data_IF_031110440469
#
_entry.id   IF_031110440469
#
_cell.length_a   1.000
_cell.length_b   1.000
_cell.length_c   1.000
_cell.angle_alpha   90.00
_cell.angle_beta   90.00
_cell.angle_gamma   90.00
#
_symmetry.space_group_name_H-M   'P 1'
#
loop_
_entity.id
_entity.type
_entity.pdbx_description
1 polymer ?
#
# COMPACT_ATOMS: atom_id res chain seq x y z
N UNK A 1 38.83 59.02 68.56
CA UNK A 1 40.13 58.34 69.06
C UNK A 1 39.50 57.24 67.98
N UNK A 2 39.77 57.16 66.90
CA UNK A 2 39.84 55.96 66.14
C UNK A 2 41.53 55.32 66.37
N UNK A 3 41.67 54.53 67.22
CA UNK A 3 42.90 53.98 67.41
C UNK A 3 42.69 53.02 66.46
N UNK A 4 43.53 53.31 65.10
CA UNK A 4 43.40 52.35 64.11
C UNK A 4 44.85 51.27 64.33
N UNK A 5 44.52 50.51 64.95
CA UNK A 5 46.16 49.51 65.15
C UNK A 5 45.75 48.68 64.00
N UNK A 6 47.22 48.88 63.42
CA UNK A 6 47.41 47.66 62.55
C UNK A 6 47.43 46.42 62.40
N UNK A 7 47.81 45.66 63.77
CA UNK A 7 47.69 44.41 63.77
C UNK A 7 46.23 44.08 63.99
N UNK A 8 45.17 45.13 64.45
CA UNK A 8 43.87 44.75 64.64
C UNK A 8 42.97 44.49 63.40
N UNK A 9 43.57 45.75 62.17
CA UNK A 9 43.21 45.63 60.85
C UNK A 9 43.57 43.92 60.28
N UNK A 10 45.16 43.69 60.83
CA UNK A 10 45.71 42.42 59.95
C UNK A 10 45.02 41.73 60.33
N UNK A 11 44.71 41.04 61.86
CA UNK A 11 43.97 40.18 62.64
C UNK A 11 42.33 39.48 61.93
N UNK A 12 41.45 41.17 61.75
CA UNK A 12 40.30 41.09 61.33
C UNK A 12 40.40 40.68 60.03
N UNK A 13 41.30 40.73 58.89
CA UNK A 13 41.46 40.86 57.68
C UNK A 13 41.70 39.20 57.54
N UNK A 14 42.65 38.50 58.56
CA UNK A 14 42.90 36.84 58.58
C UNK A 14 41.68 36.33 58.66
N UNK A 15 40.84 36.94 59.76
CA UNK A 15 40.02 35.71 60.16
C UNK A 15 38.68 36.15 59.14
N UNK A 16 38.54 37.31 58.52
CA UNK A 16 37.58 37.33 57.13
C UNK A 16 37.84 36.70 56.10
N UNK A 17 39.43 36.69 55.93
CA UNK A 17 39.56 35.49 54.89
C UNK A 17 39.46 34.02 54.98
N UNK A 18 39.82 33.85 56.31
CA UNK A 18 39.84 32.32 56.56
C UNK A 18 37.97 31.45 56.80
N UNK A 19 36.92 33.08 57.06
CA UNK A 19 35.48 32.83 56.58
C UNK A 19 35.12 32.79 55.39
N UNK A 20 35.61 33.86 54.79
CA UNK A 20 35.32 33.53 53.08
C UNK A 20 36.10 32.05 52.24
N UNK A 21 36.78 31.82 52.44
CA UNK A 21 37.30 30.55 52.35
C UNK A 21 36.86 29.45 52.58
N UNK A 22 35.91 29.22 53.70
CA UNK A 22 35.27 28.10 54.71
C UNK A 22 33.84 28.77 53.56
N UNK A 23 33.71 29.35 53.46
CA UNK A 23 32.18 29.66 52.93
C UNK A 23 32.37 29.48 51.47
N UNK A 24 33.24 29.52 50.57
CA UNK A 24 33.49 29.41 49.48
C UNK A 24 33.16 27.65 49.39
N UNK A 25 34.20 27.29 50.20
CA UNK A 25 33.70 25.72 50.20
C UNK A 25 32.35 25.17 50.50
N UNK A 26 31.93 25.43 51.63
CA UNK A 26 30.84 25.14 52.28
C UNK A 26 28.89 26.38 51.84
N UNK A 27 29.51 26.93 50.99
CA UNK A 27 27.69 27.67 50.44
C UNK A 27 28.03 27.91 49.18
N UNK A 28 29.18 28.90 48.81
CA UNK A 28 28.87 29.73 47.49
C UNK A 28 29.32 28.22 46.36
N UNK A 29 30.33 27.16 46.03
CA UNK A 29 30.35 26.64 45.48
C UNK A 29 29.07 25.52 45.00
N UNK A 30 28.84 24.60 46.54
CA UNK A 30 27.16 23.74 46.53
C UNK A 30 26.19 24.59 45.53
N UNK A 31 25.91 25.56 45.95
CA UNK A 31 25.06 26.71 45.35
C UNK A 31 25.17 26.80 44.51
N UNK A 32 26.25 27.07 43.47
CA UNK A 32 26.25 27.33 42.13
C UNK A 32 26.37 26.28 41.32
N UNK A 33 27.18 25.28 41.68
CA UNK A 33 26.90 23.75 41.45
C UNK A 33 25.05 23.60 40.50
N UNK A 34 24.86 23.81 41.91
CA UNK A 34 22.72 23.71 42.03
C UNK A 34 22.45 24.36 40.74
N UNK A 35 22.93 25.40 40.79
CA UNK A 35 22.34 26.84 39.79
C UNK A 35 22.62 26.08 38.19
N UNK A 36 24.06 25.87 37.79
CA UNK A 36 24.86 24.85 36.83
C UNK A 36 23.69 23.70 36.51
N UNK A 37 23.49 22.70 36.94
CA UNK A 37 22.92 21.41 36.87
C UNK A 37 21.41 21.62 36.60
N UNK A 38 20.56 22.64 37.21
CA UNK A 38 19.64 23.16 36.95
C UNK A 38 19.60 23.94 35.85
N UNK A 39 20.32 25.36 35.35
CA UNK A 39 20.40 25.30 33.79
C UNK A 39 20.74 24.61 32.85
N UNK A 40 21.81 23.28 33.38
CA UNK A 40 21.77 22.48 32.01
C UNK A 40 20.63 21.44 32.09
N UNK A 41 20.14 21.06 33.04
CA UNK A 41 18.64 20.02 32.45
C UNK A 41 17.76 21.53 31.88
N UNK A 42 17.34 22.15 32.25
CA UNK A 42 16.63 23.44 31.38
C UNK A 42 16.87 23.18 29.93
N UNK A 43 18.09 23.37 29.63
CA UNK A 43 19.05 23.15 28.49
C UNK A 43 18.34 21.75 27.78
N UNK A 44 18.84 21.05 28.52
CA UNK A 44 18.75 19.56 27.86
C UNK A 44 17.03 19.37 27.79
N UNK A 45 15.98 19.48 28.26
CA UNK A 45 15.02 19.14 28.76
C UNK A 45 14.32 19.93 26.83
N UNK A 46 14.58 21.54 26.50
CA UNK A 46 14.04 22.08 26.04
C UNK A 46 14.60 21.62 24.31
N UNK A 47 16.43 21.05 24.31
CA UNK A 47 16.73 20.52 23.74
C UNK A 47 15.83 19.01 22.79
N UNK A 48 15.98 18.42 23.76
CA UNK A 48 15.41 17.08 24.12
C UNK A 48 13.49 17.41 23.59
N UNK A 49 12.71 18.39 23.83
CA UNK A 49 11.21 18.72 23.56
C UNK A 49 11.15 18.87 21.95
N UNK A 50 12.66 20.28 21.76
CA UNK A 50 12.90 20.36 20.57
C UNK A 50 12.70 19.13 19.19
N UNK A 51 14.24 18.11 19.50
CA UNK A 51 13.98 17.34 18.74
C UNK A 51 12.96 16.18 18.69
N UNK A 52 12.29 15.69 19.73
CA UNK A 52 11.09 15.41 20.06
C UNK A 52 9.80 15.45 18.53
N UNK A 53 9.90 17.25 18.95
CA UNK A 53 9.05 17.62 17.73
C UNK A 53 9.10 17.50 16.65
N UNK A 54 10.34 18.05 15.99
CA UNK A 54 11.40 17.92 14.56
C UNK A 54 10.66 16.14 13.88
N UNK A 55 11.22 15.04 15.12
CA UNK A 55 11.15 13.47 14.48
C UNK A 55 9.94 13.45 14.93
N UNK A 56 8.56 13.85 15.48
CA UNK A 56 7.67 13.90 14.93
C UNK A 56 6.61 14.27 14.01
N UNK A 57 7.40 15.80 13.26
CA UNK A 57 6.87 15.89 11.63
C UNK A 57 7.73 15.27 10.70
N UNK A 58 8.98 14.85 10.89
CA UNK A 58 9.47 13.92 10.13
C UNK A 58 8.92 12.57 10.04
N UNK A 59 8.74 11.70 10.97
CA UNK A 59 7.92 11.01 10.76
C UNK A 59 7.05 10.67 10.08
N UNK A 60 5.87 12.16 10.58
CA UNK A 60 4.61 12.50 9.75
C UNK A 60 4.67 12.41 8.11
N UNK A 61 5.77 13.23 7.60
CA UNK A 61 6.17 13.15 6.39
C UNK A 61 6.34 11.69 5.33
N UNK A 62 7.42 10.92 6.68
CA UNK A 62 7.54 9.62 6.04
C UNK A 62 6.32 8.67 5.89
N UNK A 63 5.32 8.71 6.98
CA UNK A 63 3.92 7.85 7.18
C UNK A 63 3.59 8.57 5.57
N UNK A 64 2.89 9.73 5.32
CA UNK A 64 2.18 10.36 4.47
C UNK A 64 2.35 10.02 2.92
N UNK A 65 4.05 9.90 2.87
CA UNK A 65 4.84 9.56 2.02
C UNK A 65 4.78 8.03 1.22
N UNK A 66 4.89 7.21 2.31
CA UNK A 66 4.09 5.95 2.25
C UNK A 66 2.71 5.28 2.16
N UNK A 67 2.10 6.34 2.56
CA UNK A 67 0.60 6.16 2.20
C UNK A 67 0.33 6.66 0.75
N UNK A 68 1.15 7.65 0.42
CA UNK A 68 1.29 7.98 -1.26
C UNK A 68 1.51 7.49 -2.06
N UNK A 69 2.82 6.29 -1.71
CA UNK A 69 3.60 5.37 -2.96
C UNK A 69 2.54 4.51 -2.59
N UNK A 70 1.77 3.59 -1.55
CA UNK A 70 0.63 2.30 -1.38
C UNK A 70 -0.64 2.77 -2.01
N UNK A 71 -0.69 4.18 -2.34
CA UNK A 71 -2.20 4.32 -2.91
C UNK A 71 -2.05 4.58 -4.60
N UNK A 72 -1.04 4.70 -5.14
CA UNK A 72 -0.68 4.34 -6.63
C UNK A 72 -0.23 3.62 -6.64
N UNK A 73 0.63 2.39 -6.22
CA UNK A 73 0.68 1.25 -6.35
C UNK A 73 -0.64 0.48 -6.63
N UNK A 74 -1.39 0.47 -5.78
CA UNK A 74 -3.01 -0.04 -5.47
C UNK A 74 -3.69 0.26 -6.74
N UNK A 75 -3.30 1.69 -7.42
CA UNK A 75 -4.49 1.73 -8.33
C UNK A 75 -3.21 1.55 -9.59
N UNK A 76 -2.45 1.37 -9.76
CA UNK A 76 -1.65 0.72 -10.52
C UNK A 76 -2.18 -0.49 -11.00
N UNK A 77 -2.03 -1.63 -9.80
CA UNK A 77 -2.29 -2.97 -9.75
C UNK A 77 -3.71 -3.19 -9.78
N UNK A 78 -4.70 -2.16 -9.47
CA UNK A 78 -6.47 -2.14 -10.12
C UNK A 78 -6.28 -2.06 -11.87
N UNK A 79 -5.32 -0.81 -12.34
CA UNK A 79 -5.81 -0.57 -13.75
C UNK A 79 -5.33 -1.80 -14.26
N UNK A 80 -4.07 -2.23 -14.06
CA UNK A 80 -3.33 -3.42 -15.02
C UNK A 80 -4.40 -4.55 -14.65
N UNK A 81 -4.88 -5.07 -13.42
CA UNK A 81 -5.75 -6.12 -13.42
C UNK A 81 -7.03 -6.19 -14.13
N UNK A 82 -7.41 -4.57 -14.17
CA UNK A 82 -8.63 -4.51 -15.29
C UNK A 82 -8.54 -4.41 -16.63
N UNK A 83 -7.17 -4.46 -17.19
CA UNK A 83 -6.91 -4.46 -18.55
C UNK A 83 -6.59 -5.88 -18.94
N UNK A 84 -5.99 -6.31 -17.83
CA UNK A 84 -5.58 -8.19 -18.19
C UNK A 84 -6.97 -8.81 -18.26
N UNK A 85 -7.95 -8.33 -17.60
CA UNK A 85 -9.11 -8.99 -17.58
C UNK A 85 -9.92 -8.58 -18.57
N UNK A 86 -9.70 -7.54 -19.19
CA UNK A 86 -10.35 -7.38 -20.53
C UNK A 86 -9.89 -7.51 -21.58
N UNK A 87 -8.50 -7.57 -21.33
CA UNK A 87 -7.74 -8.53 -23.05
C UNK A 87 -8.32 -9.79 -23.08
N UNK A 88 -8.18 -10.61 -21.18
CA UNK A 88 -8.40 -12.32 -21.45
C UNK A 88 -9.98 -11.97 -21.99
N UNK A 89 -10.69 -11.26 -21.42
CA UNK A 89 -11.53 -11.15 -22.20
C UNK A 89 -12.27 -10.96 -23.47
N UNK A 90 -12.00 -10.22 -24.12
CA UNK A 90 -11.69 -9.79 -25.60
C UNK A 90 -11.31 -11.24 -26.83
N UNK A 91 -9.73 -11.42 -26.07
CA UNK A 91 -9.38 -12.73 -26.07
C UNK A 91 -10.47 -14.26 -27.02
N UNK A 92 -11.05 -14.52 -25.55
CA UNK A 92 -11.92 -15.50 -25.32
C UNK A 92 -13.36 -15.16 -26.30
N UNK A 93 -13.50 -13.91 -26.42
CA UNK A 93 -14.81 -13.45 -27.17
C UNK A 93 -14.57 -13.67 -29.01
N UNK A 94 -12.84 -13.46 -29.19
CA UNK A 94 -12.57 -13.65 -30.39
C UNK A 94 -12.62 -15.07 -30.74
N UNK A 95 -12.03 -16.16 -29.99
CA UNK A 95 -12.14 -17.30 -29.93
C UNK A 95 -13.31 -18.12 -29.93
N UNK A 96 -14.21 -17.89 -29.30
CA UNK A 96 -15.77 -18.24 -29.23
C UNK A 96 -16.29 -17.93 -30.98
N UNK A 97 -16.24 -16.55 -30.95
CA UNK A 97 -16.96 -16.29 -32.39
C UNK A 97 -16.15 -17.28 -33.37
N UNK A 98 -14.90 -17.38 -34.05
CA UNK A 98 -13.72 -17.85 -34.75
C UNK A 98 -14.91 -19.66 -34.51
N UNK A 99 -14.84 -20.30 -33.10
CA UNK A 99 -15.10 -21.23 -33.00
C UNK A 99 -16.42 -21.87 -33.27
N UNK A 100 -17.55 -20.64 -33.27
CA UNK A 100 -18.92 -20.36 -33.52
C UNK A 100 -18.59 -20.32 -35.60
N UNK A 101 -18.13 -19.57 -35.93
CA UNK A 101 -18.63 -19.69 -37.45
C UNK A 101 -17.84 -20.61 -38.14
N UNK A 102 -16.60 -21.14 -37.28
CA UNK A 102 -16.55 -22.75 -37.82
C UNK A 102 -17.33 -23.78 -37.75
N UNK A 103 -18.33 -23.69 -36.38
CA UNK A 103 -19.65 -24.65 -36.19
C UNK A 103 -20.51 -24.62 -37.15
N UNK A 104 -20.96 -23.20 -37.55
CA UNK A 104 -22.09 -23.08 -38.69
C UNK A 104 -21.44 -23.47 -39.78
N UNK A 105 -20.90 -23.20 -39.99
CA UNK A 105 -20.09 -23.99 -41.60
C UNK A 105 -19.64 -25.45 -41.62
N UNK A 106 -19.51 -26.02 -40.34
CA UNK A 106 -19.38 -27.69 -40.23
C UNK A 106 -20.96 -27.87 -40.22
N UNK A 107 -21.69 -27.13 -39.76
CA UNK A 107 -23.07 -27.60 -39.24
C UNK A 107 -24.13 -27.81 -40.69
N UNK A 108 -23.83 -26.59 -41.41
CA UNK A 108 -23.91 -26.30 -43.29
C UNK A 108 -23.71 -27.05 -43.83
N UNK A 109 -22.72 -27.89 -43.90
CA UNK A 109 -21.72 -29.09 -44.98
C UNK A 109 -22.53 -30.09 -44.13
N UNK A 110 -22.80 -30.50 -43.14
CA UNK A 110 -23.56 -31.61 -42.81
C UNK A 110 -25.18 -31.19 -43.25
N UNK A 111 -25.29 -30.33 -42.91
CA UNK A 111 -27.52 -30.02 -43.56
C UNK A 111 -27.52 -30.99 -44.82
N UNK A 112 -26.20 -30.12 -45.69
CA UNK A 112 -26.31 -30.58 -47.08
C UNK A 112 -26.02 -31.76 -47.70
N UNK A 113 -25.34 -33.02 -46.59
CA UNK A 113 -24.48 -34.21 -46.99
C UNK A 113 -26.18 -34.58 -46.26
N UNK A 114 -26.43 -34.94 -45.60
CA UNK A 114 -28.06 -35.29 -44.95
C UNK A 114 -29.16 -35.08 -45.75
N UNK A 115 -29.49 -33.91 -46.35
CA UNK A 115 -30.60 -33.43 -47.43
C UNK A 115 -29.84 -34.20 -48.60
N UNK A 116 -28.54 -34.20 -49.00
CA UNK A 116 -28.65 -35.43 -50.49
C UNK A 116 -28.46 -36.90 -49.98
N UNK A 117 -28.19 -37.51 -49.06
CA UNK A 117 -28.74 -38.94 -48.51
C UNK A 117 -29.96 -38.79 -47.98
N UNK A 118 -30.89 -38.07 -47.85
CA UNK A 118 -32.36 -38.01 -47.66
C UNK A 118 -32.93 -38.45 -48.99
N UNK A 119 -32.11 -37.65 -50.14
CA UNK A 119 -33.01 -37.55 -51.37
C UNK A 119 -33.15 -38.66 -51.64
N UNK A 120 -31.86 -39.15 -51.91
CA UNK A 120 -31.08 -40.78 -52.44
C UNK A 120 -31.79 -41.81 -51.80
N UNK A 121 -31.90 -42.14 -50.10
CA UNK A 121 -32.65 -42.88 -49.47
C UNK A 121 -34.41 -42.37 -50.09
N UNK A 122 -34.82 -41.37 -50.45
CA UNK A 122 -36.53 -41.19 -50.83
C UNK A 122 -36.37 -41.85 -52.22
N UNK A 123 -35.84 -41.27 -53.25
CA UNK A 123 -35.59 -41.91 -54.71
C UNK A 123 -35.73 -43.66 -54.22
N UNK A 124 -34.61 -44.25 -53.47
CA UNK A 124 -34.62 -45.71 -53.35
C UNK A 124 -35.59 -45.86 -52.73
N UNK A 125 -36.37 -45.52 -52.22
CA UNK A 125 -37.80 -46.19 -51.68
C UNK A 125 -38.97 -46.05 -52.52
N UNK A 126 -38.73 -45.07 -53.64
CA UNK A 126 -40.09 -44.62 -54.11
C UNK A 126 -40.54 -46.15 -55.05
N UNK A 127 -39.85 -47.01 -55.35
CA UNK A 127 -40.55 -48.41 -55.86
C UNK A 127 -41.40 -48.99 -54.93
N UNK A 128 -41.36 -48.92 -53.71
CA UNK A 128 -41.22 -49.86 -52.17
C UNK A 128 -43.06 -49.05 -52.17
N UNK A 129 -42.82 -47.44 -52.49
CA UNK A 129 -43.88 -46.59 -52.14
C UNK A 129 -45.33 -46.92 -53.22
N UNK A 130 -44.68 -46.67 -54.75
CA UNK A 130 -45.32 -47.17 -55.66
C UNK A 130 -46.08 -48.30 -55.60
N UNK A 131 -45.60 -49.51 -55.42
CA UNK A 131 -46.05 -50.68 -55.24
C UNK A 131 -47.08 -50.97 -54.36
N UNK A 132 -46.52 -50.27 -53.01
CA UNK A 132 -47.88 -50.25 -51.80
C UNK A 132 -49.13 -49.36 -52.17
N UNK A 133 -49.07 -48.34 -52.88
CA UNK A 133 -50.21 -47.61 -53.41
C UNK A 133 -50.59 -48.55 -54.94
N UNK A 134 -49.93 -49.46 -55.83
CA UNK A 134 -50.62 -50.07 -56.62
C UNK A 134 -50.90 -51.26 -55.88
N UNK A 135 -50.95 -51.76 -54.70
CA UNK A 135 -51.66 -52.76 -54.57
C UNK A 135 -52.82 -52.50 -53.21
N UNK A 136 -52.56 -51.18 -53.04
CA UNK A 136 -54.20 -50.75 -52.03
C UNK A 136 -55.21 -49.96 -53.29
N UNK A 137 -54.53 -49.59 -54.42
CA UNK A 137 -55.73 -49.76 -55.62
C UNK A 137 -56.19 -50.62 -56.20
N UNK A 138 -55.66 -51.66 -56.37
CA UNK A 138 -55.84 -52.97 -57.05
C UNK A 138 -56.47 -53.94 -55.39
N UNK A 139 -56.77 -53.05 -54.17
CA UNK A 139 -57.82 -53.90 -53.42
C UNK A 139 -59.00 -52.94 -52.91
N UNK A 140 -59.28 -52.12 -54.14
CA UNK A 140 -61.07 -51.48 -54.03
C UNK A 140 -61.45 -51.97 -55.65
#
# INVERSE_FOLDING_TARGET
>A
MLDISPILMLSTAIIFLLVVARLNSCLFKPLLNHMDERSAQIKSDLEEAKSNSSDVDELLVEANEIISKAKREAAAIREQAYKEAKDSADVKLASEKLNLDTKVAEFKNSLQSEAENLKASLLSSMPQFNNSLKNKLNSI
#
